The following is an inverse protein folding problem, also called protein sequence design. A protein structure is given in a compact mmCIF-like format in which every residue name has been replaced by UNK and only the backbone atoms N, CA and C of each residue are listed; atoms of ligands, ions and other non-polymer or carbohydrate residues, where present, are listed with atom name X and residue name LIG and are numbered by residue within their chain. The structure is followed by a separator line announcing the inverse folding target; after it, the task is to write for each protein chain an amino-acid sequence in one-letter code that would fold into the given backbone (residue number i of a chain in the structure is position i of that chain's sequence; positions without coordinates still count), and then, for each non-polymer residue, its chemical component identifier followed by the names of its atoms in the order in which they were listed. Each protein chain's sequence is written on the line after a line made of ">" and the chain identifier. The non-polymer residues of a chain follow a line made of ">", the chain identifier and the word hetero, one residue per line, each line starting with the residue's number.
data_IF_697710845985
#
_entry.id   IF_697710845985
#
_cell.length_a   1.000
_cell.length_b   1.000
_cell.length_c   1.000
_cell.angle_alpha   90.00
_cell.angle_beta   90.00
_cell.angle_gamma   90.00
#
_symmetry.space_group_name_H-M   'P 1'
#
loop_
_entity.id
_entity.type
_entity.pdbx_description
1 polymer ?
#
# COMPACT_ATOMS: atom_id res chain seq x y z
N UNK A 1 -29.19 -19.45 4.15
CA UNK A 1 -27.98 -19.70 5.18
C UNK A 1 -27.04 -19.21 4.30
N UNK A 2 -27.01 -17.60 5.32
CA UNK A 2 -25.91 -17.06 4.54
C UNK A 2 -24.07 -18.06 4.73
N UNK A 3 -23.15 -17.61 4.57
CA UNK A 3 -21.85 -18.69 4.82
C UNK A 3 -21.34 -17.54 6.10
N UNK A 4 -21.17 -18.38 7.03
CA UNK A 4 -20.55 -17.89 8.06
C UNK A 4 -19.59 -16.90 8.24
N UNK A 5 -18.61 -16.95 7.36
CA UNK A 5 -17.21 -15.97 6.92
C UNK A 5 -18.12 -14.74 5.80
N UNK A 6 -19.44 -14.12 5.95
CA UNK A 6 -19.51 -13.31 4.77
C UNK A 6 -20.29 -11.88 5.45
N UNK A 7 -20.47 -12.79 6.84
CA UNK A 7 -20.81 -11.40 7.50
C UNK A 7 -20.04 -10.95 8.87
N UNK A 8 -19.31 -9.79 8.75
CA UNK A 8 -18.17 -9.39 10.18
C UNK A 8 -18.73 -9.24 11.41
N UNK A 9 -18.21 -9.53 12.29
CA UNK A 9 -18.35 -9.61 13.74
C UNK A 9 -18.78 -8.44 14.43
N UNK A 10 -20.28 -7.58 14.38
CA UNK A 10 -20.24 -6.46 14.85
C UNK A 10 -21.87 -5.93 14.69
N UNK A 11 -22.48 -4.85 15.16
CA UNK A 11 -23.39 -3.91 14.89
C UNK A 11 -23.22 -3.51 13.70
N UNK A 12 -24.00 -3.67 12.77
CA UNK A 12 -23.85 -3.56 11.16
C UNK A 12 -25.48 -2.61 10.95
N UNK A 13 -25.11 -2.31 10.20
CA UNK A 13 -26.53 -1.65 8.77
C UNK A 13 -26.39 -2.40 7.86
N UNK A 14 -27.06 -3.48 7.29
CA UNK A 14 -27.17 -4.70 5.91
C UNK A 14 -28.41 -4.06 5.41
N UNK A 15 -27.77 -3.43 4.37
CA UNK A 15 -28.97 -3.06 2.90
C UNK A 15 -29.10 -4.72 2.22
N UNK A 16 -29.97 -5.31 2.30
CA UNK A 16 -30.56 -6.15 1.63
C UNK A 16 -30.84 -5.58 0.27
N UNK A 17 -30.23 -5.81 -0.93
CA UNK A 17 -30.94 -6.05 -2.40
C UNK A 17 -31.42 -7.09 -2.71
N UNK A 18 -32.62 -7.04 -2.84
CA UNK A 18 -33.75 -8.44 -3.58
C UNK A 18 -33.52 -8.27 -4.87
N UNK A 19 -33.02 -8.68 -5.80
CA UNK A 19 -32.82 -9.07 -7.30
C UNK A 19 -33.87 -10.22 -7.94
N UNK A 20 -35.14 -9.99 -8.27
CA UNK A 20 -36.09 -11.23 -8.93
C UNK A 20 -35.26 -11.09 -10.59
N UNK A 21 -34.72 -12.34 -10.83
CA UNK A 21 -34.30 -13.00 -12.04
C UNK A 21 -35.63 -13.26 -12.33
N UNK A 22 -36.10 -12.90 -13.39
CA UNK A 22 -37.32 -13.87 -14.25
C UNK A 22 -36.58 -13.87 -15.90
N UNK A 23 -36.92 -14.64 -16.20
CA UNK A 23 -36.64 -15.11 -17.99
C UNK A 23 -36.02 -13.91 -18.87
N UNK A 24 -34.65 -13.44 -18.68
CA UNK A 24 -34.02 -12.49 -19.39
C UNK A 24 -34.50 -11.13 -18.66
N UNK A 25 -34.88 -10.86 -18.04
CA UNK A 25 -35.03 -9.37 -16.97
C UNK A 25 -34.60 -9.85 -15.80
N UNK A 26 -33.98 -8.57 -15.33
CA UNK A 26 -33.71 -8.33 -13.75
C UNK A 26 -34.56 -7.34 -13.08
N UNK A 27 -35.54 -7.50 -12.70
CA UNK A 27 -36.35 -6.67 -12.02
C UNK A 27 -35.41 -6.30 -10.42
N UNK A 28 -35.10 -4.73 -10.08
CA UNK A 28 -34.73 -4.32 -9.48
C UNK A 28 -36.05 -4.58 -7.83
N UNK A 29 -36.44 -5.29 -7.30
CA UNK A 29 -37.19 -5.29 -5.94
C UNK A 29 -36.65 -3.82 -4.93
N UNK A 30 -37.52 -3.13 -4.63
CA UNK A 30 -37.24 -2.15 -3.50
C UNK A 30 -36.34 -2.57 -2.31
N UNK A 31 -34.83 -1.66 -2.09
CA UNK A 31 -34.57 -1.99 -0.80
C UNK A 31 -35.30 -2.23 0.83
N UNK A 32 -35.24 -3.46 1.11
CA UNK A 32 -36.16 -3.42 2.50
C UNK A 32 -34.76 -3.34 3.29
N UNK A 33 -35.23 -2.41 4.34
CA UNK A 33 -34.10 -1.80 5.40
C UNK A 33 -34.49 -3.05 6.90
N UNK A 34 -33.38 -3.73 7.13
CA UNK A 34 -33.58 -4.71 8.19
C UNK A 34 -32.89 -4.12 9.52
N UNK A 35 -33.81 -3.47 10.39
CA UNK A 35 -32.82 -2.88 11.22
C UNK A 35 -31.95 -3.22 12.07
N UNK A 36 -31.39 -2.79 12.86
CA UNK A 36 -30.16 -2.60 13.89
C UNK A 36 -29.70 -3.87 14.69
N UNK A 37 -30.33 -4.88 14.34
CA UNK A 37 -30.09 -6.12 15.44
C UNK A 37 -29.88 -7.11 14.59
N UNK A 38 -28.25 -7.52 13.83
CA UNK A 38 -28.44 -8.85 13.57
C UNK A 38 -27.79 -9.40 14.14
N UNK A 39 -28.54 -10.26 15.40
CA UNK A 39 -28.06 -11.41 16.31
C UNK A 39 -27.74 -12.67 15.48
N UNK A 40 -26.57 -12.58 15.01
CA UNK A 40 -26.08 -14.34 14.40
C UNK A 40 -26.75 -14.96 13.83
N UNK A 41 -26.13 -14.30 12.26
CA UNK A 41 -26.04 -15.34 10.89
C UNK A 41 -27.56 -15.65 10.74
N UNK A 42 -28.83 -15.86 10.64
CA UNK A 42 -29.69 -16.40 10.34
C UNK A 42 -31.14 -15.31 9.60
N UNK A 43 -31.58 -14.93 8.88
CA UNK A 43 -32.22 -14.31 8.46
C UNK A 43 -33.35 -15.05 7.83
N UNK A 44 -34.42 -15.82 8.62
CA UNK A 44 -35.63 -16.33 8.66
C UNK A 44 -36.37 -16.03 7.61
N UNK A 45 -35.88 -15.90 6.21
CA UNK A 45 -36.80 -15.64 5.08
C UNK A 45 -38.42 -16.52 5.03
N UNK A 46 -39.65 -16.31 5.85
CA UNK A 46 -40.40 -17.44 5.58
C UNK A 46 -40.91 -17.46 4.38
N UNK A 47 -40.82 -19.03 3.89
CA UNK A 47 -40.85 -19.38 2.42
C UNK A 47 -42.54 -19.07 2.29
N UNK A 48 -43.67 -18.66 3.07
CA UNK A 48 -44.78 -18.62 3.07
C UNK A 48 -45.17 -17.58 2.43
N UNK A 49 -44.49 -16.65 2.42
CA UNK A 49 -44.40 -15.11 1.91
C UNK A 49 -44.08 -14.80 0.51
N UNK A 50 -43.14 -15.88 0.04
CA UNK A 50 -42.52 -15.66 -1.39
C UNK A 50 -43.80 -16.06 -2.47
N UNK A 51 -44.58 -16.62 -1.65
CA UNK A 51 -45.97 -16.97 -2.62
C UNK A 51 -47.15 -15.54 -3.04
N UNK A 52 -46.39 -14.49 -2.27
CA UNK A 52 -47.71 -13.40 -1.63
C UNK A 52 -46.64 -11.85 -2.76
N UNK A 53 -45.81 -12.29 -3.50
CA UNK A 53 -44.95 -11.22 -4.27
C UNK A 53 -45.18 -11.06 -5.62
N UNK A 54 -46.49 -10.15 -5.33
CA UNK A 54 -46.86 -9.46 -7.01
C UNK A 54 -46.43 -8.99 -7.51
N UNK A 55 -45.89 -8.67 -8.35
CA UNK A 55 -45.50 -7.11 -9.58
C UNK A 55 -46.69 -6.73 -10.13
N UNK A 56 -47.33 -5.35 -10.41
CA UNK A 56 -48.55 -5.09 -11.00
C UNK A 56 -49.74 -6.11 -11.06
N UNK A 57 -49.72 -6.81 -9.98
CA UNK A 57 -50.80 -8.17 -9.79
C UNK A 57 -51.05 -9.37 -10.72
N UNK A 58 -49.80 -10.12 -10.94
CA UNK A 58 -49.00 -11.16 -11.63
C UNK A 58 -48.37 -11.98 -10.67
N UNK A 59 -48.12 -12.58 -10.27
CA UNK A 59 -47.21 -13.69 -9.17
C UNK A 59 -46.38 -14.29 -10.33
N UNK A 60 -44.86 -13.81 -9.39
CA UNK A 60 -43.88 -13.88 -10.00
C UNK A 60 -42.94 -15.23 -9.79
N UNK A 61 -43.09 -16.08 -10.97
CA UNK A 61 -42.16 -16.74 -10.72
C UNK A 61 -41.06 -16.76 -11.69
N UNK A 62 -39.72 -17.07 -10.27
CA UNK A 62 -38.45 -16.99 -10.43
C UNK A 62 -37.34 -16.94 -9.70
N UNK A 63 -36.09 -17.14 -9.91
CA UNK A 63 -35.22 -17.74 -8.82
C UNK A 63 -34.92 -16.28 -8.49
N UNK A 64 -34.96 -16.23 -6.84
CA UNK A 64 -34.68 -14.96 -6.25
C UNK A 64 -33.34 -15.12 -5.60
N UNK A 65 -32.17 -14.02 -5.99
CA UNK A 65 -30.79 -13.92 -5.78
C UNK A 65 -30.82 -12.76 -4.62
N UNK A 66 -30.30 -13.04 -3.74
CA UNK A 66 -29.87 -12.02 -2.56
C UNK A 66 -28.40 -11.68 -2.69
N UNK A 67 -28.52 -10.45 -2.30
CA UNK A 67 -26.97 -9.75 -2.84
C UNK A 67 -26.92 -8.82 -1.61
N UNK A 68 -25.85 -9.51 -0.22
CA UNK A 68 -25.54 -8.57 0.74
C UNK A 68 -25.03 -7.51 0.29
N UNK A 69 -25.35 -6.20 0.22
CA UNK A 69 -24.39 -4.99 0.39
C UNK A 69 -24.28 -4.44 1.37
N UNK A 70 -23.28 -5.38 1.90
CA UNK A 70 -23.07 -5.14 3.55
C UNK A 70 -22.36 -3.34 3.55
N UNK A 71 -22.79 -2.33 4.02
CA UNK A 71 -21.84 -1.27 4.30
C UNK A 71 -21.52 -2.02 6.10
N UNK A 72 -20.55 -2.37 6.13
CA UNK A 72 -19.99 -2.83 7.33
C UNK A 72 -19.81 -1.02 8.05
N UNK A 73 -20.49 -0.41 8.74
CA UNK A 73 -19.54 0.07 9.85
C UNK A 73 -19.23 -0.40 10.98
N UNK A 74 -17.99 -0.82 10.69
CA UNK A 74 -17.03 -2.13 11.82
C UNK A 74 -17.16 -0.75 12.45
N UNK A 75 -17.01 -0.98 14.26
CA UNK A 75 -16.17 -0.03 15.24
C UNK A 75 -14.88 0.30 14.63
N UNK A 76 -14.60 0.56 13.45
CA UNK A 76 -13.42 1.32 13.36
C UNK A 76 -12.67 2.10 14.20
N UNK A 77 -13.36 2.82 14.67
CA UNK A 77 -12.91 4.03 15.84
C UNK A 77 -12.73 3.23 16.95
N UNK A 78 -12.80 2.31 17.24
CA UNK A 78 -12.93 1.57 18.68
C UNK A 78 -11.53 1.03 18.64
N UNK A 79 -11.07 0.45 17.35
CA UNK A 79 -9.30 -0.02 17.14
C UNK A 79 -8.57 1.15 16.52
N UNK A 80 -9.26 1.83 15.90
CA UNK A 80 -8.15 3.45 15.63
C UNK A 80 -7.77 4.13 16.68
N UNK A 81 -8.47 4.51 17.17
CA UNK A 81 -7.33 5.04 18.71
C UNK A 81 -6.35 4.54 19.44
N UNK A 82 -6.90 3.05 19.84
CA UNK A 82 -5.94 2.50 20.47
C UNK A 82 -5.02 1.98 19.73
N UNK A 83 -4.67 1.84 18.24
CA UNK A 83 -3.61 1.52 16.91
C UNK A 83 -2.44 3.02 17.19
N UNK A 84 -3.61 4.16 16.93
CA UNK A 84 -3.01 5.51 16.49
C UNK A 84 -2.54 5.94 18.38
N UNK A 85 -2.60 5.79 18.94
CA UNK A 85 -2.60 5.95 20.55
C UNK A 85 -1.31 5.10 20.86
N UNK A 86 -1.23 3.15 21.00
CA UNK A 86 -0.30 2.41 21.01
C UNK A 86 0.96 3.26 20.02
N UNK A 87 1.05 3.61 18.50
CA UNK A 87 2.37 3.93 17.34
C UNK A 87 2.69 5.34 18.56
N UNK A 88 1.95 6.83 19.09
CA UNK A 88 1.75 7.09 19.39
C UNK A 88 3.22 7.38 20.90
N UNK A 89 2.33 6.33 21.45
CA UNK A 89 3.23 5.66 23.10
C UNK A 89 4.66 5.07 22.69
N UNK A 90 4.44 4.30 21.59
CA UNK A 90 5.79 3.42 21.40
C UNK A 90 6.90 4.33 20.41
N UNK A 91 6.24 5.41 19.56
CA UNK A 91 6.85 6.63 19.18
C UNK A 91 7.35 7.64 20.74
N UNK A 92 6.55 7.51 21.42
CA UNK A 92 7.24 8.40 22.75
C UNK A 92 8.53 7.64 24.05
N UNK A 93 7.61 6.26 23.80
CA UNK A 93 8.44 5.34 24.36
C UNK A 93 9.85 5.25 23.85
N UNK A 94 10.14 5.24 22.42
CA UNK A 94 11.51 5.39 21.72
C UNK A 94 12.28 6.74 21.74
N UNK A 95 11.44 7.79 21.58
CA UNK A 95 11.82 9.35 22.56
C UNK A 95 12.81 9.24 23.58
N UNK A 96 11.78 8.64 24.54
CA UNK A 96 11.93 9.10 26.12
C UNK A 96 13.28 7.31 26.08
N UNK A 97 13.39 6.51 25.63
CA UNK A 97 14.11 5.26 25.40
C UNK A 97 15.24 5.94 25.06
N UNK A 98 16.06 6.77 23.90
CA UNK A 98 16.71 7.61 23.65
C UNK A 98 17.77 8.61 24.46
N UNK A 99 16.75 9.30 24.89
CA UNK A 99 16.44 9.92 25.88
C UNK A 99 17.46 10.42 26.89
N UNK A 100 16.63 8.89 27.74
CA UNK A 100 17.30 8.20 29.31
C UNK A 100 18.76 7.58 29.26
N UNK A 101 18.87 6.97 27.44
CA UNK A 101 20.52 6.19 27.21
C UNK A 101 21.42 7.47 27.04
N UNK A 102 20.81 8.46 26.43
CA UNK A 102 22.00 9.62 25.81
C UNK A 102 22.30 10.27 27.33
N UNK A 103 21.28 10.42 28.11
CA UNK A 103 21.25 10.53 29.86
C UNK A 103 22.34 10.10 30.37
N UNK A 104 22.78 8.25 29.92
CA UNK A 104 23.36 8.00 30.84
C UNK A 104 24.79 7.25 29.82
N UNK A 105 24.68 7.74 29.08
CA UNK A 105 26.31 7.28 28.47
C UNK A 105 26.44 6.22 27.72
N UNK A 106 25.29 5.42 27.02
CA UNK A 106 25.06 4.31 26.72
C UNK A 106 25.05 4.65 25.00
N UNK A 107 25.91 4.07 24.22
CA UNK A 107 25.49 3.74 23.05
C UNK A 107 24.05 3.21 22.27
N UNK A 108 23.30 3.39 21.55
CA UNK A 108 22.40 2.74 21.82
C UNK A 108 22.70 2.60 19.88
N UNK A 109 21.78 1.96 19.37
CA UNK A 109 21.90 1.52 17.58
C UNK A 109 20.84 3.18 17.26
N UNK A 110 19.89 2.81 17.92
CA UNK A 110 18.82 3.83 17.60
C UNK A 110 19.35 5.33 17.97
N UNK A 111 19.98 5.66 18.83
CA UNK A 111 20.54 6.66 19.28
C UNK A 111 21.71 7.36 18.30
N UNK A 112 22.39 6.26 17.68
CA UNK A 112 23.41 6.50 16.65
C UNK A 112 22.43 7.02 15.21
N UNK A 113 21.75 6.15 15.03
CA UNK A 113 21.10 6.75 13.49
C UNK A 113 20.70 7.72 13.84
N UNK A 114 20.34 8.35 14.87
CA UNK A 114 19.67 9.70 14.88
C UNK A 114 20.85 10.47 14.96
N UNK A 115 21.76 10.82 15.84
CA UNK A 115 23.14 11.19 15.98
C UNK A 115 23.61 11.41 14.42
N UNK A 116 23.56 10.13 13.41
CA UNK A 116 23.89 10.36 11.87
C UNK A 116 23.41 10.91 11.12
N UNK A 117 21.79 10.94 11.41
CA UNK A 117 21.32 11.82 10.32
C UNK A 117 21.38 13.54 11.09
N UNK A 118 21.28 13.76 12.08
CA UNK A 118 21.36 14.81 12.41
C UNK A 118 22.61 15.43 11.82
N UNK A 119 24.05 14.84 12.28
CA UNK A 119 25.17 15.08 11.87
C UNK A 119 25.04 15.26 10.01
N UNK A 120 24.47 14.42 9.61
CA UNK A 120 24.48 14.51 7.90
C UNK A 120 23.43 14.86 7.45
N UNK A 121 22.35 15.79 8.16
CA UNK A 121 21.06 16.09 7.42
C UNK A 121 21.42 17.14 6.28
N UNK A 122 22.29 17.97 6.64
CA UNK A 122 23.12 19.21 5.09
C UNK A 122 23.37 18.37 4.22
N UNK A 123 24.06 17.06 4.31
CA UNK A 123 24.34 16.58 3.23
C UNK A 123 23.40 16.03 2.26
N UNK A 124 22.61 14.80 3.73
CA UNK A 124 21.35 14.81 3.11
C UNK A 124 20.69 15.16 2.19
N UNK A 125 20.19 16.31 2.71
CA UNK A 125 19.28 17.43 2.22
C UNK A 125 20.46 18.04 0.78
N UNK A 126 21.29 18.23 0.58
CA UNK A 126 21.65 18.53 -0.62
C UNK A 126 21.86 17.21 -1.81
N UNK A 127 22.18 15.88 -1.39
CA UNK A 127 22.34 14.67 -2.35
C UNK A 127 20.61 14.67 -2.81
N UNK A 128 19.63 14.96 -2.05
CA UNK A 128 18.50 14.99 -2.21
C UNK A 128 18.14 15.96 -3.67
N UNK A 129 18.41 16.96 -2.87
CA UNK A 129 18.17 18.04 -3.97
C UNK A 129 18.79 17.86 -5.38
N UNK A 130 19.58 17.56 -5.25
CA UNK A 130 20.60 17.47 -5.92
C UNK A 130 19.57 16.83 -7.27
N UNK A 131 19.58 15.30 -6.99
CA UNK A 131 19.14 14.22 -7.44
C UNK A 131 17.63 14.48 -7.95
N UNK A 132 16.67 15.08 -7.57
CA UNK A 132 15.21 15.58 -7.81
C UNK A 132 15.78 16.79 -8.58
N UNK A 133 16.59 17.53 -8.57
CA UNK A 133 16.49 18.99 -9.15
C UNK A 133 17.35 17.96 -10.61
N UNK A 134 18.31 16.93 -10.85
CA UNK A 134 18.81 16.68 -11.74
C UNK A 134 17.81 15.80 -12.75
N UNK A 135 16.81 15.08 -11.80
CA UNK A 135 15.32 14.74 -12.40
C UNK A 135 14.76 15.65 -13.34
N UNK A 136 14.30 16.92 -13.01
CA UNK A 136 13.45 17.58 -13.82
C UNK A 136 14.27 18.91 -14.26
N UNK A 137 15.20 19.31 -14.30
CA UNK A 137 15.97 20.84 -14.77
C UNK A 137 16.06 20.73 -16.04
N UNK A 138 16.14 19.83 -17.01
CA UNK A 138 15.91 19.74 -18.85
C UNK A 138 14.50 19.73 -19.18
N UNK A 139 13.60 19.54 -18.45
CA UNK A 139 12.20 18.91 -18.81
C UNK A 139 11.32 20.56 -18.43
N UNK A 140 10.77 20.42 -19.70
CA UNK A 140 9.49 21.09 -19.97
C UNK A 140 8.45 21.43 -18.81
N UNK A 141 7.89 20.56 -18.50
CA UNK A 141 6.68 20.33 -17.66
C UNK A 141 7.20 19.84 -16.42
N UNK A 142 8.82 19.73 -16.16
CA UNK A 142 9.32 19.66 -15.22
C UNK A 142 8.53 18.68 -13.37
N UNK A 143 8.29 19.30 -12.51
CA UNK A 143 7.64 18.47 -11.31
C UNK A 143 6.33 17.68 -11.87
N UNK A 144 5.77 18.54 -12.88
CA UNK A 144 4.54 18.32 -13.54
C UNK A 144 4.65 16.77 -13.87
N UNK A 145 5.61 16.23 -13.99
CA UNK A 145 5.97 15.02 -14.48
C UNK A 145 5.32 13.75 -13.77
N UNK A 146 5.97 14.10 -12.18
CA UNK A 146 5.38 13.24 -11.21
C UNK A 146 3.54 13.29 -10.94
N UNK A 147 3.25 14.23 -11.20
CA UNK A 147 1.41 14.29 -11.14
C UNK A 147 1.25 13.85 -12.59
N UNK A 148 1.25 13.80 -13.67
CA UNK A 148 0.98 13.15 -14.51
C UNK A 148 0.85 11.96 -15.49
N UNK A 149 2.28 11.36 -14.99
CA UNK A 149 2.97 9.90 -15.28
C UNK A 149 1.66 8.84 -14.72
N UNK A 150 1.43 9.20 -13.58
CA UNK A 150 0.80 8.19 -12.60
C UNK A 150 -0.91 8.16 -13.25
N UNK A 151 -1.24 9.27 -13.70
CA UNK A 151 -2.64 9.85 -13.98
C UNK A 151 -2.64 9.51 -15.74
N UNK A 152 -1.51 9.56 -16.42
CA UNK A 152 -1.68 9.02 -17.80
C UNK A 152 -1.47 7.17 -17.86
N UNK A 153 -0.72 6.55 -16.90
CA UNK A 153 -0.62 5.36 -16.74
C UNK A 153 -1.76 4.75 -16.00
N UNK A 154 -2.60 5.18 -15.37
CA UNK A 154 -4.00 4.83 -14.66
C UNK A 154 -5.15 5.14 -16.27
N UNK A 155 -4.92 5.81 -16.81
CA UNK A 155 -5.28 6.29 -17.89
C UNK A 155 -5.63 4.86 -19.35
N UNK A 156 -4.86 4.82 -19.13
CA UNK A 156 -4.00 3.89 -19.97
C UNK A 156 -4.79 2.23 -19.91
N UNK A 157 -4.03 2.24 -18.34
CA UNK A 157 -4.69 0.81 -17.73
C UNK A 157 -5.91 1.13 -17.44
N UNK A 158 -6.56 1.84 -17.27
CA UNK A 158 -7.82 1.32 -17.04
C UNK A 158 -8.84 1.61 -18.60
N UNK A 159 -8.05 2.16 -19.58
CA UNK A 159 -8.67 1.54 -20.67
C UNK A 159 -8.62 -0.27 -21.36
N UNK A 160 -7.52 0.09 -20.80
CA UNK A 160 -7.27 -1.63 -21.13
C UNK A 160 -8.06 -2.59 -20.26
N UNK A 161 -7.99 -2.58 -19.01
CA UNK A 161 -9.15 -3.33 -17.67
C UNK A 161 -10.59 -3.46 -18.00
N UNK A 162 -10.68 -1.89 -18.05
CA UNK A 162 -12.57 -2.04 -17.80
C UNK A 162 -12.85 -2.94 -19.22
N UNK A 163 -12.06 -2.24 -20.76
CA UNK A 163 -12.83 -2.44 -21.77
C UNK A 163 -12.43 -4.13 -22.17
N UNK A 164 -11.62 -4.69 -22.13
CA UNK A 164 -10.96 -6.21 -22.46
C UNK A 164 -11.07 -7.31 -21.13
N UNK A 165 -11.41 -6.72 -20.20
CA UNK A 165 -11.66 -7.63 -18.62
C UNK A 165 -12.66 -7.22 -18.05
N UNK A 166 -13.18 -6.39 -18.36
CA UNK A 166 -14.97 -5.84 -17.57
C UNK A 166 -15.03 -6.17 -16.24
N UNK A 167 -13.76 -5.25 -15.96
CA UNK A 167 -13.78 -5.50 -14.53
C UNK A 167 -14.87 -5.45 -13.81
N UNK A 168 -15.87 -5.46 -13.17
CA UNK A 168 -16.60 -5.39 -12.09
C UNK A 168 -16.09 -4.97 -10.92
N UNK A 169 -14.92 -3.92 -10.84
CA UNK A 169 -14.54 -3.37 -9.48
C UNK A 169 -14.91 -2.17 -8.93
N UNK A 170 -15.76 -1.70 -8.04
CA UNK A 170 -16.47 -0.55 -7.88
C UNK A 170 -15.33 0.57 -7.97
N UNK A 171 -15.20 1.90 -8.33
CA UNK A 171 -14.25 2.95 -8.27
C UNK A 171 -13.11 2.25 -8.90
N UNK A 172 -13.18 1.73 -10.09
CA UNK A 172 -11.37 0.63 -10.49
C UNK A 172 -10.44 1.75 -10.97
N UNK A 173 -10.85 3.20 -11.45
CA UNK A 173 -9.58 3.93 -11.27
C UNK A 173 -8.77 4.61 -10.12
N UNK A 174 -9.64 4.58 -8.71
CA UNK A 174 -8.80 4.54 -7.21
C UNK A 174 -8.06 3.29 -6.80
N UNK A 175 -8.59 2.16 -7.34
CA UNK A 175 -8.19 1.07 -7.30
C UNK A 175 -7.02 0.56 -7.67
N UNK A 176 -6.94 1.16 -9.31
CA UNK A 176 -5.72 1.16 -9.92
C UNK A 176 -4.80 2.33 -9.05
N UNK A 177 -5.10 3.29 -8.93
CA UNK A 177 -4.25 4.62 -8.92
C UNK A 177 -3.43 3.87 -7.26
N UNK A 178 -3.97 3.58 -6.10
CA UNK A 178 -3.89 3.19 -5.15
C UNK A 178 -2.28 1.99 -5.29
N UNK A 179 -2.29 0.64 -6.53
CA UNK A 179 -1.60 0.29 -6.92
C UNK A 179 -0.26 0.36 -7.06
N UNK A 180 -0.94 1.45 -8.47
CA UNK A 180 0.44 2.18 -9.24
C UNK A 180 1.18 3.02 -8.62
N UNK A 181 0.69 3.99 -7.64
CA UNK A 181 1.52 4.98 -6.60
C UNK A 181 2.79 4.41 -5.41
N UNK A 182 1.70 3.23 -5.05
CA UNK A 182 2.87 2.63 -3.86
C UNK A 182 3.77 1.88 -4.83
N UNK A 183 3.73 1.05 -5.84
CA UNK A 183 4.29 -0.33 -6.78
C UNK A 183 5.53 0.69 -7.73
N UNK A 184 4.93 1.74 -8.06
CA UNK A 184 5.89 2.66 -8.52
C UNK A 184 6.95 3.75 -7.91
N UNK A 185 6.77 3.49 -7.01
CA UNK A 185 7.80 4.14 -5.98
C UNK A 185 8.94 2.91 -5.19
N UNK A 186 8.23 2.36 -5.22
CA UNK A 186 9.25 1.07 -4.68
C UNK A 186 9.96 0.43 -5.68
N UNK A 187 9.57 0.52 -6.79
CA UNK A 187 10.20 0.43 -7.86
C UNK A 187 11.55 1.26 -8.37
N UNK A 188 11.10 2.48 -8.17
CA UNK A 188 11.86 3.63 -8.20
C UNK A 188 13.18 3.62 -7.20
N UNK A 189 12.61 4.03 -6.23
CA UNK A 189 13.03 3.59 -4.84
C UNK A 189 14.15 2.68 -5.27
N UNK A 190 13.98 1.11 -5.21
CA UNK A 190 14.93 0.19 -5.01
C UNK A 190 16.13 0.60 -6.38
N UNK A 191 15.40 0.95 -7.88
CA UNK A 191 16.19 1.04 -8.82
C UNK A 191 17.42 2.20 -8.97
N UNK A 192 17.36 2.93 -7.98
CA UNK A 192 18.20 4.11 -8.00
C UNK A 192 18.92 4.19 -6.75
N UNK A 193 18.66 3.08 -5.48
CA UNK A 193 19.39 2.58 -4.57
C UNK A 193 20.32 1.65 -5.25
N UNK A 194 19.96 1.21 -6.04
CA UNK A 194 20.54 -0.49 -6.61
C UNK A 194 21.75 0.72 -6.76
N UNK A 195 21.79 1.76 -7.95
CA UNK A 195 22.97 2.64 -8.22
C UNK A 195 23.93 3.13 -7.39
N UNK A 196 23.12 3.46 -6.28
CA UNK A 196 23.60 4.69 -5.47
C UNK A 196 25.38 4.46 -5.30
N UNK A 197 26.07 3.76 -4.86
CA UNK A 197 27.22 3.44 -4.42
C UNK A 197 28.01 3.42 -6.11
N UNK A 198 27.89 2.99 -7.05
CA UNK A 198 28.32 2.97 -8.14
C UNK A 198 28.32 4.62 -8.53
N UNK A 199 27.31 4.85 -8.90
CA UNK A 199 27.08 6.39 -9.39
C UNK A 199 28.12 7.57 -8.80
N UNK A 200 28.41 7.36 -6.93
CA UNK A 200 28.81 8.28 -6.61
C UNK A 200 30.24 7.92 -5.87
N UNK A 201 30.65 6.88 -6.40
CA UNK A 201 32.11 5.99 -6.54
C UNK A 201 33.41 7.19 -6.65
N UNK A 202 32.90 7.66 -7.41
CA UNK A 202 34.47 9.07 -7.55
C UNK A 202 34.03 9.57 -5.63
N UNK A 203 32.79 9.60 -5.04
CA UNK A 203 32.96 10.99 -3.98
C UNK A 203 33.17 9.86 -2.69
N UNK A 204 32.96 8.48 -3.17
CA UNK A 204 33.12 7.64 -1.88
C UNK A 204 34.46 7.67 -2.05
N UNK A 205 35.45 6.97 -2.97
CA UNK A 205 36.65 7.60 -3.24
C UNK A 205 38.11 8.42 -2.30
N UNK A 206 37.23 9.65 -2.51
CA UNK A 206 37.96 10.73 -2.28
C UNK A 206 37.69 11.73 -0.59
N UNK A 207 35.84 11.36 -0.36
CA UNK A 207 35.75 11.40 0.92
C UNK A 207 35.28 10.96 2.00
N UNK A 208 35.93 10.78 2.74
CA UNK A 208 35.46 9.39 4.08
C UNK A 208 34.01 9.96 4.89
N UNK A 209 32.77 9.53 4.00
CA UNK A 209 31.61 9.68 4.91
C UNK A 209 31.03 8.19 4.75
N UNK A 210 30.05 8.12 5.96
CA UNK A 210 29.11 6.81 5.83
C UNK A 210 28.70 6.75 4.39
N UNK A 211 28.86 5.60 4.05
CA UNK A 211 28.20 4.54 2.92
C UNK A 211 27.24 4.76 2.92
N UNK A 212 26.12 4.00 4.02
CA UNK A 212 24.58 4.22 4.04
C UNK A 212 24.17 5.41 3.84
N UNK A 213 24.54 6.48 3.61
CA UNK A 213 23.97 7.68 3.37
C UNK A 213 23.12 7.87 1.93
N UNK A 214 24.20 7.29 0.94
CA UNK A 214 23.62 7.01 -0.56
C UNK A 214 22.37 6.71 -0.75
N UNK A 215 22.16 5.22 -0.11
CA UNK A 215 20.85 4.33 -0.73
C UNK A 215 19.60 5.33 -0.09
N UNK A 216 19.82 5.97 1.36
CA UNK A 216 19.19 6.62 2.05
C UNK A 216 18.29 7.55 1.31
N UNK A 217 19.24 8.63 0.72
CA UNK A 217 19.17 9.55 -0.27
C UNK A 217 18.29 9.58 -1.44
N UNK A 218 18.99 8.61 -2.25
CA UNK A 218 17.73 7.80 -3.27
C UNK A 218 16.61 7.26 -3.06
N UNK A 219 16.65 6.95 -1.55
CA UNK A 219 15.11 6.71 -1.48
C UNK A 219 14.37 7.86 -1.03
N UNK A 220 14.58 8.28 -0.10
CA UNK A 220 14.33 9.88 0.17
C UNK A 220 13.71 10.78 -1.07
N UNK A 221 14.23 10.88 -2.49
CA UNK A 221 14.44 11.50 -3.16
C UNK A 221 13.26 11.01 -3.98
N UNK A 222 13.20 9.84 -4.07
CA UNK A 222 11.72 9.23 -4.86
C UNK A 222 10.44 9.09 -3.71
N UNK A 223 10.72 9.45 -2.24
CA UNK A 223 9.82 9.29 -1.18
C UNK A 223 8.69 10.97 -2.14
N UNK A 224 9.62 11.72 -2.37
CA UNK A 224 9.36 13.04 -2.90
C UNK A 224 7.99 13.18 -3.82
N UNK A 225 8.97 12.29 -4.85
CA UNK A 225 8.29 12.08 -5.92
C UNK A 225 7.09 11.11 -5.42
N UNK A 226 6.63 10.26 -4.48
CA UNK A 226 5.39 9.60 -4.18
C UNK A 226 4.69 10.33 -3.37
N UNK A 227 4.96 11.48 -2.55
CA UNK A 227 3.95 12.66 -1.83
C UNK A 227 2.98 13.69 -3.16
N UNK A 228 3.75 13.59 -4.32
CA UNK A 228 3.66 14.46 -5.63
C UNK A 228 2.33 13.30 -5.89
N UNK A 229 2.73 11.90 -6.22
CA UNK A 229 2.04 11.16 -6.55
C UNK A 229 0.80 10.70 -6.09
N UNK A 230 0.69 11.16 -4.56
CA UNK A 230 -0.52 11.41 -3.93
C UNK A 230 -1.65 12.31 -4.48
N UNK A 231 -1.13 13.28 -4.95
CA UNK A 231 -2.01 14.43 -5.38
C UNK A 231 -3.12 14.05 -6.08
N UNK A 232 -2.88 13.37 -7.69
CA UNK A 232 -3.68 12.63 -8.15
C UNK A 232 -4.36 11.25 -7.71
N UNK A 233 -4.57 10.84 -6.43
CA UNK A 233 -4.84 9.85 -5.72
C UNK A 233 -6.11 10.36 -5.57
N UNK A 234 -5.71 11.49 -4.33
CA UNK A 234 -6.48 12.15 -4.18
C UNK A 234 -7.55 13.16 -5.06
N UNK A 235 -7.05 13.89 -5.94
CA UNK A 235 -8.04 13.97 -6.71
C UNK A 235 -9.09 13.10 -7.30
N UNK A 236 -7.96 11.98 -7.67
CA UNK A 236 -9.28 10.84 -8.22
C UNK A 236 -10.59 10.23 -7.54
N UNK A 237 -10.02 10.38 -6.39
CA UNK A 237 -11.04 10.18 -5.18
C UNK A 237 -11.92 10.78 -4.97
N UNK A 238 -11.95 11.82 -5.13
CA UNK A 238 -13.01 13.43 -5.31
C UNK A 238 -13.34 12.93 -6.60
N UNK A 239 -12.67 12.83 -8.20
CA UNK A 239 -13.51 13.11 -9.15
C UNK A 239 -14.71 11.88 -9.28
N UNK A 240 -14.06 10.51 -8.40
CA UNK A 240 -14.69 9.40 -8.36
C UNK A 240 -16.35 9.22 -7.11
N UNK A 241 -16.00 10.33 -6.51
CA UNK A 241 -17.09 10.37 -5.68
C UNK A 241 -16.71 9.51 -4.45
N UNK A 242 -15.75 8.65 -4.26
CA UNK A 242 -15.23 8.12 -3.00
C UNK A 242 -15.01 8.88 -1.65
N UNK A 243 -15.60 8.65 -0.57
CA UNK A 243 -15.72 9.81 0.66
C UNK A 243 -14.44 9.83 1.24
N UNK A 244 -14.10 11.04 1.12
CA UNK A 244 -12.69 10.87 2.25
C UNK A 244 -12.91 11.00 3.97
N UNK A 245 -12.36 9.56 4.19
CA UNK A 245 -12.94 9.09 5.54
C UNK A 245 -11.79 9.66 6.39
N UNK A 246 -12.00 9.58 7.84
CA UNK A 246 -11.09 9.81 8.62
C UNK A 246 -10.14 8.43 8.94
N UNK A 247 -10.20 7.54 7.44
CA UNK A 247 -8.85 6.58 7.80
C UNK A 247 -7.87 6.78 6.81
N UNK A 248 -7.78 7.76 6.10
CA UNK A 248 -7.32 8.59 5.34
C UNK A 248 -5.82 8.57 6.35
N UNK A 249 -6.03 9.25 7.26
CA UNK A 249 -5.10 9.91 8.64
C UNK A 249 -3.88 8.29 8.75
N UNK A 250 -4.13 6.98 8.42
CA UNK A 250 -3.33 6.21 8.55
C UNK A 250 -2.55 6.37 6.79
N UNK A 251 -3.07 6.99 6.30
CA UNK A 251 -1.83 7.14 4.88
C UNK A 251 -0.06 6.95 5.30
N UNK A 252 0.33 8.17 6.31
CA UNK A 252 1.28 8.16 6.57
C UNK A 252 2.21 6.73 7.13
N UNK A 253 1.44 6.01 8.20
CA UNK A 253 1.69 4.64 8.09
C UNK A 253 2.38 4.01 7.28
N UNK A 254 1.36 3.50 6.39
CA UNK A 254 1.20 2.95 4.62
C UNK A 254 2.68 3.85 4.51
N UNK A 255 3.22 4.95 3.83
CA UNK A 255 4.03 5.13 3.32
C UNK A 255 5.16 4.58 4.21
N UNK A 256 4.91 4.76 5.70
CA UNK A 256 6.77 4.16 5.94
C UNK A 256 6.61 3.27 5.94
N UNK A 257 5.96 1.68 6.22
CA UNK A 257 6.16 1.02 6.00
C UNK A 257 6.62 0.44 4.42
N UNK A 258 6.63 1.09 3.86
CA UNK A 258 7.08 1.24 1.75
C UNK A 258 8.09 1.63 1.86
N UNK A 259 8.46 2.96 2.52
CA UNK A 259 9.55 3.62 2.81
C UNK A 259 10.42 2.43 3.74
N UNK A 260 10.64 1.74 4.90
CA UNK A 260 11.09 1.22 5.23
C UNK A 260 11.45 -0.20 4.24
N UNK A 261 10.96 -0.48 4.35
CA UNK A 261 10.82 -2.00 3.02
C UNK A 261 11.86 -1.90 1.89
N UNK A 262 11.53 -0.58 0.99
CA UNK A 262 12.61 -0.29 -0.33
C UNK A 262 13.40 0.35 0.25
N UNK A 263 13.66 0.85 1.84
CA UNK A 263 15.46 1.45 1.44
C UNK A 263 15.95 0.05 2.53
N UNK A 264 15.49 -1.27 2.92
CA UNK A 264 15.95 -1.94 3.07
C UNK A 264 16.41 -3.23 1.71
N UNK A 265 15.67 -2.99 0.86
CA UNK A 265 15.85 -3.85 -0.73
C UNK A 265 16.82 -2.76 -1.13
N UNK A 266 17.16 -1.48 -1.15
CA UNK A 266 17.39 -0.70 -1.82
C UNK A 266 19.22 -0.97 -1.13
N UNK A 267 19.35 -1.44 0.05
CA UNK A 267 20.71 -1.48 0.82
C UNK A 267 21.45 -2.73 0.27
N UNK A 268 20.70 -3.78 0.24
CA UNK A 268 20.74 -4.95 -0.12
C UNK A 268 21.25 -5.24 -1.56
N UNK A 269 20.15 -4.74 -2.33
CA UNK A 269 20.83 -4.35 -3.76
C UNK A 269 21.90 -3.69 -4.59
N UNK A 270 22.29 -2.21 -3.46
CA UNK A 270 23.30 -1.70 -3.95
C UNK A 270 24.44 -2.36 -3.50
N UNK A 271 24.52 -3.72 -2.81
CA UNK A 271 25.81 -4.09 -2.12
C UNK A 271 25.68 -5.11 -3.05
N UNK A 272 24.82 -5.79 -3.65
CA UNK A 272 24.90 -6.86 -4.60
C UNK A 272 25.22 -6.28 -5.68
N UNK A 273 25.10 -4.71 -6.36
CA UNK A 273 25.30 -4.28 -7.22
C UNK A 273 26.78 -3.78 -7.67
N UNK A 274 27.75 -3.47 -6.66
CA UNK A 274 29.16 -2.83 -6.37
C UNK A 274 29.89 -4.83 -6.68
N UNK A 275 29.78 -5.33 -6.05
CA UNK A 275 30.16 -7.15 -6.52
C UNK A 275 29.98 -7.51 -7.73
N UNK A 276 28.23 -7.65 -8.27
CA UNK A 276 28.01 -8.10 -9.56
C UNK A 276 27.23 -6.91 -10.14
N UNK A 277 27.46 -6.36 -10.99
CA UNK A 277 27.38 -5.59 -12.12
C UNK A 277 26.14 -6.04 -12.76
N UNK A 278 25.71 -7.14 -12.72
CA UNK A 278 24.36 -7.75 -13.97
C UNK A 278 22.99 -7.55 -12.75
N UNK A 279 23.37 -7.58 -11.69
CA UNK A 279 22.71 -7.34 -10.96
C UNK A 279 21.61 -6.34 -11.15
N UNK A 280 21.81 -5.13 -11.83
CA UNK A 280 21.12 -3.93 -12.25
C UNK A 280 19.91 -4.96 -13.58
N UNK A 281 20.56 -5.46 -14.69
CA UNK A 281 19.74 -6.52 -15.20
C UNK A 281 18.39 -7.25 -14.62
N UNK A 282 19.00 -8.05 -13.87
CA UNK A 282 18.00 -9.59 -12.98
C UNK A 282 17.10 -8.33 -12.43
N UNK A 283 17.61 -7.13 -11.66
CA UNK A 283 16.54 -6.47 -10.63
C UNK A 283 15.72 -5.92 -11.42
N UNK A 284 15.46 -5.23 -12.96
CA UNK A 284 14.78 -4.85 -13.49
C UNK A 284 13.58 -6.10 -13.92
N UNK A 285 14.09 -7.23 -14.77
CA UNK A 285 13.26 -8.53 -14.80
C UNK A 285 12.67 -8.85 -13.57
N UNK A 286 12.95 -8.97 -11.82
CA UNK A 286 12.67 -9.12 -10.96
C UNK A 286 11.30 -7.83 -10.78
N UNK A 287 11.41 -6.82 -10.41
CA UNK A 287 10.44 -5.86 -10.45
C UNK A 287 9.36 -6.08 -11.63
N UNK A 288 9.66 -6.56 -13.03
CA UNK A 288 8.69 -6.77 -14.03
C UNK A 288 7.43 -7.89 -13.36
N UNK A 289 8.14 -9.36 -12.99
CA UNK A 289 7.67 -10.29 -12.61
C UNK A 289 6.89 -9.74 -11.55
N UNK A 290 7.03 -8.75 -10.41
CA UNK A 290 6.93 -8.64 -9.48
C UNK A 290 5.70 -7.67 -9.23
N UNK A 291 5.35 -6.69 -10.16
CA UNK A 291 4.54 -6.31 -10.77
C UNK A 291 3.11 -6.80 -11.01
N UNK A 292 3.43 -8.06 -11.69
CA UNK A 292 2.63 -8.85 -12.35
C UNK A 292 1.80 -9.73 -11.52
N UNK A 293 2.57 -10.26 -10.03
CA UNK A 293 2.56 -10.79 -9.15
C UNK A 293 1.67 -10.15 -8.18
N UNK A 294 1.67 -9.00 -8.31
CA UNK A 294 1.12 -7.93 -6.94
C UNK A 294 -0.20 -8.02 -7.80
N UNK A 295 -1.54 -7.92 -7.02
CA UNK A 295 -2.27 -7.81 -7.59
C UNK A 295 -3.24 -6.42 -7.70
N UNK A 296 -2.61 -5.63 -8.52
CA UNK A 296 -2.32 -4.07 -9.01
C UNK A 296 -3.47 -3.66 -9.62
N UNK A 297 -3.52 -4.48 -11.46
CA UNK A 297 -4.68 -4.39 -12.01
C UNK A 297 -5.81 -5.18 -12.03
N UNK A 298 -5.93 -6.00 -11.71
CA UNK A 298 -7.08 -7.41 -11.28
C UNK A 298 -7.27 -7.43 -9.95
N UNK A 299 -8.64 -8.17 -9.46
CA UNK A 299 -9.24 -8.34 -8.58
C UNK A 299 -8.96 -9.50 -7.31
N UNK A 300 -8.45 -9.33 -6.20
CA UNK A 300 -8.09 -10.89 -5.65
C UNK A 300 -9.09 -11.81 -5.85
N UNK A 301 -10.40 -11.75 -5.94
CA UNK A 301 -10.83 -13.22 -6.74
C UNK A 301 -10.51 -14.20 -8.02
N UNK A 302 -9.91 -13.29 -8.40
CA UNK A 302 -9.29 -14.08 -9.77
C UNK A 302 -7.96 -15.22 -9.48
N UNK A 303 -7.41 -14.72 -7.86
CA UNK A 303 -6.22 -16.11 -7.39
C UNK A 303 -6.55 -17.12 -6.88
N UNK A 304 -6.54 -18.41 -6.92
CA UNK A 304 -6.96 -19.57 -6.99
C UNK A 304 -6.54 -19.58 -5.54
N UNK A 305 -8.15 -20.33 -4.74
CA UNK A 305 -7.33 -20.01 -3.49
C UNK A 305 -6.24 -20.88 -2.70
N UNK A 306 -6.11 -21.74 -3.60
CA UNK A 306 -4.56 -22.22 -2.77
C UNK A 306 -3.15 -21.69 -3.31
N UNK A 307 -3.44 -20.21 -4.01
CA UNK A 307 -2.01 -19.49 -3.83
C UNK A 307 -2.71 -18.15 -2.96
N UNK A 308 -3.45 -18.37 -2.19
CA UNK A 308 -3.90 -16.86 -1.82
C UNK A 308 -2.60 -16.43 -0.37
N UNK A 309 -2.62 -18.11 -0.16
CA UNK A 309 -1.30 -18.05 1.23
C UNK A 309 0.13 -17.15 1.02
N UNK A 310 0.00 -17.55 -0.62
CA UNK A 310 1.63 -17.06 -1.22
C UNK A 310 1.88 -15.46 -1.26
N UNK A 311 0.57 -14.89 -1.59
CA UNK A 311 0.28 -13.99 -2.18
C UNK A 311 0.20 -12.76 -0.47
N UNK A 312 -0.13 -13.37 0.81
CA UNK A 312 -0.08 -13.06 1.85
C UNK A 312 0.77 -12.44 2.53
N UNK A 313 1.97 -13.51 2.00
CA UNK A 313 3.47 -13.35 2.06
C UNK A 313 4.17 -12.17 1.24
N UNK A 314 3.59 -11.73 0.32
CA UNK A 314 4.28 -10.43 -0.51
C UNK A 314 4.01 -9.17 -0.04
N UNK A 315 5.00 -8.27 0.61
CA UNK A 315 4.58 -7.29 1.08
C UNK A 315 4.32 -6.08 0.71
N UNK A 316 4.43 -6.06 -0.65
CA UNK A 316 3.88 -5.30 -1.75
C UNK A 316 2.49 -5.61 -1.48
N UNK A 317 2.19 -6.36 -1.79
CA UNK A 317 0.49 -6.82 -1.55
C UNK A 317 -0.36 -6.16 -0.28
N UNK A 318 0.54 -6.46 0.75
CA UNK A 318 -0.04 -6.22 1.63
C UNK A 318 0.16 -4.34 2.29
N UNK A 319 1.20 -4.10 1.44
CA UNK A 319 0.84 -2.31 1.50
C UNK A 319 -0.08 -2.17 0.33
N UNK A 320 -0.32 -2.64 -0.29
CA UNK A 320 -1.18 -2.24 -1.43
C UNK A 320 -2.57 -2.49 -0.78
N UNK A 321 -3.11 -3.59 -0.42
CA UNK A 321 -4.04 -3.89 0.50
C UNK A 321 -4.23 -2.95 1.74
N UNK A 322 -3.75 -2.83 2.57
CA UNK A 322 -3.73 -1.93 3.48
C UNK A 322 -4.49 -0.25 2.84
N UNK A 323 -3.64 0.08 1.93
CA UNK A 323 -3.70 1.56 1.36
C UNK A 323 -5.40 1.28 0.84
N UNK A 324 -5.46 0.32 -0.03
CA UNK A 324 -7.29 0.39 -0.29
C UNK A 324 -8.24 0.19 0.41
N UNK A 325 -7.80 -0.62 1.82
CA UNK A 325 -8.84 -0.69 3.02
C UNK A 325 -9.27 1.15 3.72
N UNK A 326 -8.17 1.99 3.25
CA UNK A 326 -8.47 3.34 3.40
C UNK A 326 -8.71 4.35 2.49
N UNK A 327 -8.37 3.63 1.67
CA UNK A 327 -9.01 4.91 0.24
C UNK A 327 -10.63 4.37 0.05
N UNK A 328 -10.33 2.98 -0.44
CA UNK A 328 -11.67 2.52 -1.26
C UNK A 328 -12.56 2.28 0.23
N UNK A 329 -12.45 1.64 1.00
CA UNK A 329 -12.99 0.66 2.16
C UNK A 329 -13.18 1.98 3.20
N UNK A 330 -12.59 3.00 3.21
CA UNK A 330 -12.57 4.66 4.06
C UNK A 330 -12.70 3.50 5.89
N UNK A 331 -12.34 2.54 6.03
CA UNK A 331 -12.06 1.73 7.16
C UNK A 331 -10.22 1.14 7.57
N UNK A 332 -10.39 1.19 9.14
CA UNK A 332 -8.64 0.29 9.17
C UNK A 332 -8.82 -1.25 8.78
N UNK A 333 -7.40 -1.75 8.53
CA UNK A 333 -7.46 -2.74 7.95
C UNK A 333 -7.35 -3.89 9.34
N UNK A 334 -7.44 -4.96 9.38
CA UNK A 334 -7.55 -6.06 10.22
C UNK A 334 -6.30 -5.68 11.21
N UNK A 335 -6.00 -6.25 12.61
CA UNK A 335 -5.01 -5.71 13.40
C UNK A 335 -3.89 -7.12 12.51
N UNK A 336 -4.22 -8.13 11.94
CA UNK A 336 -3.18 -8.99 11.68
C UNK A 336 -2.26 -8.42 10.05
N UNK A 337 -3.13 -7.76 9.38
CA UNK A 337 -2.49 -6.65 8.21
C UNK A 337 -1.77 -5.36 9.19
N UNK A 338 -1.57 -5.29 9.89
CA UNK A 338 -0.21 -4.09 10.65
C UNK A 338 0.75 -5.20 11.03
N UNK A 339 0.74 -6.63 11.50
CA UNK A 339 1.48 -7.67 12.05
C UNK A 339 2.42 -7.82 10.23
N UNK A 340 1.57 -8.05 9.35
CA UNK A 340 2.48 -8.63 7.61
C UNK A 340 3.30 -7.32 7.49
N UNK A 341 2.44 -6.00 7.22
CA UNK A 341 3.41 -4.95 7.34
C UNK A 341 4.39 -4.61 8.02
N UNK A 342 4.56 -4.85 9.41
CA UNK A 342 5.64 -4.44 9.86
C UNK A 342 6.45 -5.88 9.57
N UNK A 343 6.32 -6.76 10.12
CA UNK A 343 7.23 -7.66 9.14
C UNK A 343 7.78 -7.68 7.98
N UNK A 344 7.22 -7.40 6.76
CA UNK A 344 7.39 -7.39 5.65
C UNK A 344 7.99 -6.54 5.32
N UNK A 345 8.27 -5.08 5.94
CA UNK A 345 8.77 -3.71 6.17
C UNK A 345 10.58 -4.54 6.89
N UNK A 346 10.28 -4.95 8.26
CA UNK A 346 11.57 -5.00 9.12
C UNK A 346 12.35 -6.27 8.92
N UNK A 347 11.67 -6.94 8.13
CA UNK A 347 12.65 -8.37 7.70
C UNK A 347 13.61 -7.49 6.40
N UNK A 348 13.47 -7.04 5.36
CA UNK A 348 14.23 -6.69 4.19
C UNK A 348 15.13 -5.42 4.77
N UNK A 349 14.65 -4.71 6.15
CA UNK A 349 15.73 -3.76 6.42
C UNK A 349 16.78 -4.49 7.22
N UNK A 350 16.40 -5.09 8.41
CA UNK A 350 17.28 -6.16 9.14
C UNK A 350 18.08 -6.31 8.07
N UNK A 351 17.94 -7.33 7.11
CA UNK A 351 18.59 -8.02 6.11
C UNK A 351 19.71 -6.85 5.46
N UNK A 352 18.51 -6.12 4.63
CA UNK A 352 19.49 -5.02 3.88
C UNK A 352 21.01 -4.35 4.58
N UNK A 353 20.25 -4.12 5.89
CA UNK A 353 21.29 -3.02 6.54
C UNK A 353 22.55 -3.73 7.29
N UNK A 354 22.21 -5.40 7.71
CA UNK A 354 23.48 -6.27 8.31
C UNK A 354 24.41 -6.83 6.64
N UNK A 355 23.83 -7.14 5.72
CA UNK A 355 24.67 -7.08 4.43
C UNK A 355 25.76 -5.95 4.05
N UNK A 356 24.93 -4.98 4.48
CA UNK A 356 25.36 -3.74 4.02
C UNK A 356 26.42 -3.30 4.91
N UNK A 357 26.24 -3.50 5.73
CA UNK A 357 27.39 -3.09 7.18
C UNK A 357 28.73 -4.36 7.03
N UNK A 358 28.20 -5.37 6.93
CA UNK A 358 29.21 -6.37 6.78
C UNK A 358 30.34 -6.17 5.70
N UNK A 359 29.65 -6.06 4.25
CA UNK A 359 30.16 -5.55 3.21
C UNK A 359 30.93 -4.07 2.56
N UNK A 360 30.98 -3.13 3.46
CA UNK A 360 31.31 -1.60 2.85
C UNK A 360 32.55 -1.11 3.15
N UNK A 361 32.97 -1.72 3.59
CA UNK A 361 35.03 -1.35 3.84
C UNK A 361 35.16 -1.99 2.84
N UNK A 362 34.67 -3.20 2.11
CA UNK A 362 34.91 -3.38 1.13
C UNK A 362 34.67 -2.85 -0.16
N UNK A 363 33.87 -2.23 -0.51
CA UNK A 363 32.85 -1.76 -1.72
C UNK A 363 34.23 -0.54 -2.69
N UNK A 364 35.47 0.14 -1.89
CA UNK A 364 36.47 1.02 -2.26
C UNK A 364 37.19 -0.57 -3.39
N UNK A 365 37.32 -1.44 -3.08
CA UNK A 365 38.16 -2.69 -3.63
C UNK A 365 37.77 -2.75 -5.35
N UNK A 366 36.51 -2.50 -5.24
CA UNK A 366 35.46 -2.65 -6.16
C UNK A 366 34.72 -1.62 -6.97
N UNK A 367 34.49 -0.74 -7.02
CA UNK A 367 34.35 0.85 -7.66
C UNK A 367 35.86 0.94 -8.15
#
# INVERSE_FOLDING_TARGET
>A
EFPDDTLPVGRKDVTLRLTLHTDGETNLLPAFWVGNKVDTGRIALDASNLDRLTVNGEALQGQLCMTVVGHSRSNVMAWYWPICGALVLMGAALVLVCAWKRANGKQNFLLLVVELLDRYRFLIRQLVSRDFNTKYRQSVLGVLWSFLNPLLTMGVQYIVFSTIFRSSIANFPVYLMTGIVLFNYFSEATSLGLDSIVVNASLITKVYMPKYIYPLSRTLSSLINLLISLVPLLLMMLVTGVPLTKALLLTPLVILFVFTFSLGMSMLLATMNVFFRDTRFLWSVVVLIWTYLTPIFYPESIIPAQLIGLYHMNPMYQFIYFMRCITLGGIAPNPITYLYCTLGCMIPLLIGVWVFRKNQDRFVFYL
#
